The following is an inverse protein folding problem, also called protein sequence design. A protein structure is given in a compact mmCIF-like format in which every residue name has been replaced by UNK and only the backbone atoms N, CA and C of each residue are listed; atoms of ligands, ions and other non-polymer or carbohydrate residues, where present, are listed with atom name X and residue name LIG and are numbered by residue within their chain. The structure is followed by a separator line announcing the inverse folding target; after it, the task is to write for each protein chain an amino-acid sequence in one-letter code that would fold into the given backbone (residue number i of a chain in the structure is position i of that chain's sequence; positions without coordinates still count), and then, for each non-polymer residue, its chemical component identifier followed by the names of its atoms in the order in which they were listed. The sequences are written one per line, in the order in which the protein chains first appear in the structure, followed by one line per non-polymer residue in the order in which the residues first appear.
data_IF_861909681980
#
_entry.id   IF_861909681980
#
_cell.length_a   1.000
_cell.length_b   1.000
_cell.length_c   1.000
_cell.angle_alpha   90.00
_cell.angle_beta   90.00
_cell.angle_gamma   90.00
#
_symmetry.space_group_name_H-M   'P 1'
#
loop_
_entity.id
_entity.type
_entity.pdbx_description
1 polymer ?
#
# COMPACT_ATOMS: atom_id res chain seq x y z
N UNK A 1 -85.81 11.51 32.30
CA UNK A 1 -85.70 11.29 30.87
C UNK A 1 -84.47 11.93 30.17
N UNK A 2 -83.74 11.20 29.31
CA UNK A 2 -83.96 10.24 28.39
C UNK A 2 -83.28 9.07 27.69
N UNK A 3 -83.52 8.04 27.54
CA UNK A 3 -83.29 7.25 26.60
C UNK A 3 -81.90 7.62 26.04
N UNK A 4 -81.12 6.18 25.84
CA UNK A 4 -81.04 5.39 25.45
C UNK A 4 -79.79 3.73 25.57
N UNK A 5 -80.19 3.29 26.91
CA UNK A 5 -79.49 2.35 27.09
C UNK A 5 -79.45 0.90 26.72
N UNK A 6 -80.57 0.35 25.71
CA UNK A 6 -80.70 -0.88 25.64
C UNK A 6 -81.16 -0.70 23.87
N UNK A 7 -80.41 -1.07 23.34
CA UNK A 7 -80.15 -2.20 22.13
C UNK A 7 -78.82 -2.19 22.21
N UNK A 8 -79.05 -3.54 22.89
CA UNK A 8 -79.23 -4.82 22.17
C UNK A 8 -78.37 -5.14 20.63
N UNK A 9 -77.07 -6.05 20.99
CA UNK A 9 -77.38 -7.12 20.63
C UNK A 9 -77.21 -7.49 19.15
N UNK A 10 -76.35 -7.40 18.53
CA UNK A 10 -76.36 -8.00 16.70
C UNK A 10 -74.84 -7.47 16.12
N UNK A 11 -73.99 -7.69 16.48
CA UNK A 11 -72.60 -7.53 15.46
C UNK A 11 -71.18 -8.79 16.40
N UNK A 12 -71.68 -9.62 16.68
CA UNK A 12 -70.70 -10.94 16.95
C UNK A 12 -69.80 -10.79 15.85
N UNK A 13 -68.89 -11.19 15.97
CA UNK A 13 -67.92 -11.83 15.13
C UNK A 13 -67.18 -11.35 13.55
N UNK A 14 -66.47 -10.35 13.72
CA UNK A 14 -65.76 -10.95 12.45
C UNK A 14 -64.50 -9.48 11.96
N UNK A 15 -63.98 -9.06 13.45
CA UNK A 15 -62.74 -8.42 13.38
C UNK A 15 -61.22 -8.79 14.27
N UNK A 16 -60.94 -9.91 14.10
CA UNK A 16 -60.29 -10.80 15.10
C UNK A 16 -58.81 -11.28 14.05
N UNK A 17 -59.51 -11.24 12.41
CA UNK A 17 -58.16 -11.66 11.42
C UNK A 17 -57.02 -10.53 11.26
N UNK A 18 -56.71 -9.74 11.63
CA UNK A 18 -56.09 -8.95 10.88
C UNK A 18 -54.24 -9.36 11.67
N UNK A 19 -54.10 -10.84 12.46
CA UNK A 19 -52.86 -11.22 12.76
C UNK A 19 -52.55 -11.99 11.70
N UNK A 20 -51.14 -11.83 11.68
CA UNK A 20 -50.26 -12.93 10.41
C UNK A 20 -50.19 -12.60 9.16
N UNK A 21 -48.76 -12.33 8.39
CA UNK A 21 -48.25 -12.08 7.25
C UNK A 21 -48.27 -10.34 7.03
N UNK A 22 -46.81 -10.03 6.96
CA UNK A 22 -45.36 -10.41 6.56
C UNK A 22 -44.35 -9.13 7.89
N UNK A 23 -43.60 -9.95 8.51
CA UNK A 23 -41.94 -9.24 8.59
C UNK A 23 -41.27 -9.88 9.49
N UNK A 24 -41.56 -11.13 8.80
CA UNK A 24 -39.93 -12.19 9.19
C UNK A 24 -38.62 -11.77 8.33
N UNK A 25 -38.95 -10.81 8.43
CA UNK A 25 -37.55 -9.98 8.02
C UNK A 25 -36.49 -10.52 9.06
N UNK A 26 -35.66 -11.28 9.14
CA UNK A 26 -34.11 -11.59 9.85
C UNK A 26 -33.49 -10.22 9.31
N UNK A 27 -33.13 -9.23 10.47
CA UNK A 27 -32.04 -8.30 10.07
C UNK A 27 -31.00 -8.64 8.98
N UNK A 28 -31.31 -8.41 7.88
CA UNK A 28 -30.12 -8.33 7.03
C UNK A 28 -29.10 -6.95 7.18
N UNK A 29 -27.98 -7.21 7.94
CA UNK A 29 -27.38 -5.69 7.82
C UNK A 29 -27.45 -5.87 6.22
N UNK A 30 -27.65 -4.57 6.19
CA UNK A 30 -27.72 -3.57 4.34
C UNK A 30 -26.50 -2.98 4.39
N UNK A 31 -26.09 -3.52 3.49
CA UNK A 31 -24.67 -2.97 2.59
C UNK A 31 -24.32 -1.68 2.85
N UNK A 32 -25.45 -0.62 2.77
CA UNK A 32 -25.09 0.86 3.62
C UNK A 32 -24.18 0.67 4.73
N UNK A 33 -24.79 0.09 5.78
CA UNK A 33 -24.46 -0.17 7.29
C UNK A 33 -22.67 -0.53 7.10
N UNK A 34 -22.41 -1.73 6.52
CA UNK A 34 -21.39 -1.60 6.33
C UNK A 34 -20.15 -1.33 5.29
N UNK A 35 -20.60 -0.20 4.38
CA UNK A 35 -19.76 0.77 3.36
C UNK A 35 -19.61 1.92 4.77
N UNK A 36 -20.71 1.92 5.82
CA UNK A 36 -20.58 3.59 6.67
C UNK A 36 -19.60 3.15 7.51
N UNK A 37 -19.91 2.05 8.21
CA UNK A 37 -18.20 1.51 9.15
C UNK A 37 -16.77 1.79 8.65
N UNK A 38 -17.12 1.46 7.42
CA UNK A 38 -15.71 1.01 5.95
C UNK A 38 -15.37 2.40 6.44
N UNK A 39 -16.00 3.45 6.04
CA UNK A 39 -15.67 5.13 5.55
C UNK A 39 -15.24 5.45 6.82
N UNK A 40 -16.11 4.92 8.05
CA UNK A 40 -15.76 5.79 9.44
C UNK A 40 -14.27 5.49 9.79
N UNK A 41 -13.76 4.13 9.19
CA UNK A 41 -12.28 3.71 9.47
C UNK A 41 -11.14 4.50 8.98
N UNK A 42 -10.34 5.19 9.73
CA UNK A 42 -8.99 6.14 9.03
C UNK A 42 -8.36 5.19 8.27
N UNK A 43 -8.24 4.12 8.94
CA UNK A 43 -7.02 2.88 8.24
C UNK A 43 -7.58 3.01 6.59
N UNK A 44 -9.33 3.03 6.33
CA UNK A 44 -9.23 2.78 5.01
C UNK A 44 -9.28 3.68 3.83
N UNK A 45 -8.86 5.33 4.46
CA UNK A 45 -9.28 6.35 3.63
C UNK A 45 -8.15 6.53 2.68
N UNK A 46 -7.22 5.44 2.11
CA UNK A 46 -5.99 5.87 1.46
C UNK A 46 -6.26 4.60 0.34
N UNK A 47 -7.53 4.03 0.78
CA UNK A 47 -8.32 2.70 -0.22
C UNK A 47 -9.61 2.68 -1.08
N UNK A 48 -9.92 2.46 -1.98
CA UNK A 48 -11.21 2.40 -2.49
C UNK A 48 -11.79 0.85 -1.93
N UNK A 49 -12.55 1.23 -0.99
CA UNK A 49 -13.60 0.07 -0.42
C UNK A 49 -15.13 0.07 -0.97
N UNK A 50 -15.16 -0.97 -2.03
CA UNK A 50 -16.69 -1.11 -2.69
C UNK A 50 -17.35 -2.38 -1.53
N UNK A 51 -18.92 -2.58 -0.83
CA UNK A 51 -19.39 -3.97 -0.76
C UNK A 51 -20.83 -3.77 -1.27
N UNK A 52 -20.78 -4.80 -1.86
CA UNK A 52 -21.66 -5.86 -1.74
C UNK A 52 -21.99 -7.20 -1.94
N UNK A 53 -23.20 -7.19 -1.63
CA UNK A 53 -24.35 -8.67 -0.74
C UNK A 53 -23.20 -8.87 0.47
N UNK A 54 -22.61 -8.22 1.36
CA UNK A 54 -21.71 -8.69 2.40
C UNK A 54 -20.11 -8.96 1.94
N UNK A 55 -20.05 -8.89 0.65
CA UNK A 55 -18.88 -8.82 -0.26
C UNK A 55 -18.11 -7.42 -0.14
N UNK A 56 -16.67 -7.08 0.68
CA UNK A 56 -15.90 -6.18 0.83
C UNK A 56 -15.11 -6.77 -0.53
N UNK A 57 -14.42 -5.70 -1.58
CA UNK A 57 -13.53 -5.41 -1.90
C UNK A 57 -12.67 -4.01 -2.04
N UNK A 58 -11.49 -4.59 -1.62
CA UNK A 58 -10.53 -3.28 -1.57
C UNK A 58 -9.70 -3.44 -2.58
N UNK A 59 -9.50 -2.01 -3.12
CA UNK A 59 -8.45 -1.52 -4.24
C UNK A 59 -7.60 0.02 -4.05
N UNK A 60 -6.87 0.00 -4.81
CA UNK A 60 -5.52 0.71 -4.60
C UNK A 60 -4.56 0.97 -3.98
N UNK A 61 -3.41 1.14 -3.83
CA UNK A 61 -2.09 1.57 -3.57
C UNK A 61 -2.07 1.34 -1.79
N UNK A 62 -1.16 0.53 -1.43
CA UNK A 62 -1.02 -0.07 -0.46
C UNK A 62 0.80 0.30 0.12
N UNK A 63 0.69 0.80 1.01
CA UNK A 63 2.68 1.74 1.33
C UNK A 63 3.07 -0.06 1.61
N UNK A 64 2.74 -0.66 2.04
CA UNK A 64 3.38 -2.06 2.55
C UNK A 64 3.01 -3.44 3.08
N UNK A 65 3.20 -4.74 2.54
CA UNK A 65 2.14 -5.59 2.87
C UNK A 65 1.44 -5.46 4.33
N UNK A 66 1.93 -4.92 5.40
CA UNK A 66 1.79 -4.81 6.89
C UNK A 66 0.20 -4.00 6.60
N UNK A 67 0.34 -3.03 6.02
CA UNK A 67 -0.61 -2.26 5.60
C UNK A 67 -1.78 -3.18 4.88
N UNK A 68 -1.43 -3.75 3.49
CA UNK A 68 -2.11 -4.64 3.34
C UNK A 68 -3.35 -5.37 4.19
N UNK A 69 -2.37 -5.93 5.63
CA UNK A 69 -3.14 -6.92 5.73
C UNK A 69 -3.99 -6.37 7.33
N UNK A 70 -3.19 -5.38 7.87
CA UNK A 70 -3.98 -4.56 8.56
C UNK A 70 -5.60 -4.10 7.78
N UNK A 71 -5.69 -3.69 7.04
CA UNK A 71 -6.44 -3.21 5.91
C UNK A 71 -7.87 -4.69 6.17
N UNK A 72 -7.14 -5.32 5.61
CA UNK A 72 -8.10 -7.13 5.62
C UNK A 72 -8.49 -6.95 6.42
N UNK A 73 -7.65 -7.10 8.27
CA UNK A 73 -8.49 -7.71 8.92
C UNK A 73 -8.92 -6.59 9.25
N UNK A 74 -9.60 -5.31 9.48
CA UNK A 74 -9.99 -3.94 9.59
C UNK A 74 -11.37 -4.44 9.01
N UNK A 75 -11.23 -4.93 8.02
CA UNK A 75 -12.86 -5.27 7.33
C UNK A 75 -13.00 -6.16 7.22
N UNK A 76 -12.44 -7.35 7.59
CA UNK A 76 -12.91 -8.35 8.50
C UNK A 76 -13.83 -8.55 9.69
N UNK A 77 -13.26 -7.58 10.53
CA UNK A 77 -13.86 -7.70 11.98
C UNK A 77 -15.37 -6.71 11.77
N UNK A 78 -15.30 -6.24 10.72
CA UNK A 78 -17.11 -5.50 10.52
C UNK A 78 -17.88 -6.33 10.47
N UNK A 79 -18.86 -6.27 11.42
CA UNK A 79 -20.38 -6.92 11.24
C UNK A 79 -21.06 -6.89 10.15
N UNK A 80 -21.22 -8.41 9.61
CA UNK A 80 -22.01 -8.42 8.07
C UNK A 80 -21.31 -8.77 7.02
N UNK A 81 -19.79 -8.44 7.05
CA UNK A 81 -18.81 -8.84 6.24
C UNK A 81 -18.90 -10.70 5.79
N UNK A 82 -19.03 -10.80 4.67
CA UNK A 82 -18.99 -12.54 4.65
C UNK A 82 -17.38 -13.05 4.11
N UNK A 83 -17.14 -12.00 3.11
CA UNK A 83 -15.89 -12.08 2.68
C UNK A 83 -15.22 -10.66 1.67
N UNK A 84 -13.53 -10.83 1.79
CA UNK A 84 -12.71 -9.88 1.79
C UNK A 84 -11.98 -10.18 0.62
N UNK A 85 -12.23 -8.97 -0.59
CA UNK A 85 -11.41 -9.40 -1.93
C UNK A 85 -10.48 -8.56 -1.76
N UNK A 86 -9.29 -8.60 -1.98
CA UNK A 86 -8.04 -7.85 -1.61
C UNK A 86 -7.39 -7.34 -3.15
N UNK A 87 -7.56 -6.74 -3.93
CA UNK A 87 -6.85 -6.31 -5.20
C UNK A 87 -6.29 -5.22 -5.10
N UNK A 88 -5.31 -5.09 -3.50
CA UNK A 88 -4.76 -3.84 -3.58
C UNK A 88 -3.35 -4.17 -4.28
N UNK A 89 -2.94 -3.38 -4.80
CA UNK A 89 -1.12 -3.25 -5.11
C UNK A 89 -0.59 -2.65 -4.23
N UNK A 90 0.85 -3.24 -3.92
CA UNK A 90 2.13 -2.68 -3.00
C UNK A 90 2.78 -2.29 -3.76
N UNK A 91 2.71 -0.74 -3.78
CA UNK A 91 4.10 -0.01 -4.47
C UNK A 91 5.47 -0.87 -4.15
N UNK A 92 6.31 -1.48 -5.40
CA UNK A 92 7.55 -1.69 -5.00
C UNK A 92 8.26 -0.98 -4.22
N UNK A 93 9.26 -1.96 -3.36
CA UNK A 93 9.60 -0.91 -2.46
C UNK A 93 10.87 0.05 -2.67
N UNK A 94 11.00 1.17 -2.21
CA UNK A 94 12.75 1.74 -3.32
C UNK A 94 13.04 1.07 -2.96
N UNK A 95 14.14 0.64 -4.30
CA UNK A 95 15.41 -0.27 -4.59
C UNK A 95 15.93 0.21 -3.13
N UNK A 96 16.57 -0.56 -2.37
CA UNK A 96 17.19 -0.52 -0.98
C UNK A 96 17.98 0.38 -1.08
N UNK A 97 17.83 1.76 -0.16
CA UNK A 97 18.98 2.53 0.11
C UNK A 97 20.48 1.71 -0.12
N UNK A 98 21.08 2.39 -0.94
CA UNK A 98 22.75 1.28 -0.68
C UNK A 98 22.77 1.33 0.44
N UNK A 99 23.01 -0.24 0.95
CA UNK A 99 23.77 -0.55 1.91
C UNK A 99 24.67 0.13 2.21
N UNK A 100 25.25 0.71 3.50
CA UNK A 100 26.46 1.51 3.40
C UNK A 100 27.30 0.16 3.98
N UNK A 101 28.27 -0.55 3.00
CA UNK A 101 28.93 -1.33 3.46
C UNK A 101 29.88 -0.36 3.84
N UNK A 102 30.42 -0.32 5.43
CA UNK A 102 31.40 0.12 5.87
C UNK A 102 32.23 0.79 5.12
N UNK A 103 32.38 1.89 6.08
CA UNK A 103 33.78 2.72 5.74
C UNK A 103 35.36 2.30 5.85
N UNK A 104 35.28 0.80 6.08
CA UNK A 104 36.65 0.16 6.00
C UNK A 104 36.82 -0.90 5.47
N UNK A 105 36.44 -0.55 4.03
CA UNK A 105 37.29 -1.04 2.76
C UNK A 105 38.36 0.00 2.26
N UNK A 106 39.95 -0.54 2.33
CA UNK A 106 40.29 0.22 1.35
C UNK A 106 40.39 1.05 0.53
N UNK A 107 39.33 0.33 -0.35
CA UNK A 107 38.92 0.91 -1.77
C UNK A 107 38.01 2.23 -1.64
N UNK A 108 37.43 2.32 -0.08
CA UNK A 108 36.26 3.19 -0.50
C UNK A 108 37.33 4.69 0.11
N UNK A 109 38.21 4.38 0.72
CA UNK A 109 39.26 5.79 1.11
C UNK A 109 39.53 6.12 -0.91
N UNK A 110 40.55 4.79 -1.47
CA UNK A 110 41.39 5.29 -2.63
C UNK A 110 40.27 6.09 -3.50
N UNK A 111 38.90 5.66 -3.97
CA UNK A 111 37.77 5.68 -4.77
C UNK A 111 37.76 7.72 -3.59
N UNK A 112 37.63 7.72 -2.68
CA UNK A 112 37.52 9.25 -2.57
C UNK A 112 38.74 10.17 -2.38
N UNK A 113 39.66 9.78 -2.14
CA UNK A 113 40.95 10.32 -2.66
C UNK A 113 41.38 10.44 -4.34
N UNK A 114 40.66 9.61 -4.82
CA UNK A 114 40.35 9.87 -6.27
C UNK A 114 39.96 10.57 -7.09
N UNK A 115 38.12 11.12 -6.32
CA UNK A 115 37.74 11.65 -6.59
C UNK A 115 37.38 13.35 -6.17
N UNK A 116 38.15 13.52 -5.33
CA UNK A 116 37.86 14.94 -4.15
C UNK A 116 38.36 16.52 -5.43
N UNK A 117 38.63 15.64 -6.29
CA UNK A 117 39.06 16.83 -7.31
C UNK A 117 37.79 16.81 -8.64
N UNK A 118 36.59 15.75 -8.51
CA UNK A 118 36.54 15.61 -9.19
C UNK A 118 34.88 15.61 -9.14
N UNK A 119 33.85 16.68 -8.36
CA UNK A 119 32.82 16.23 -8.27
C UNK A 119 31.70 15.67 -8.65
N UNK A 120 31.87 15.80 -9.95
CA UNK A 120 30.33 15.39 -11.28
C UNK A 120 30.78 14.22 -11.40
N UNK A 121 31.93 13.62 -10.45
CA UNK A 121 31.76 11.95 -10.91
C UNK A 121 31.81 11.14 -10.14
N UNK A 122 31.13 9.75 -9.60
CA UNK A 122 31.15 9.00 -8.94
C UNK A 122 31.17 7.91 -8.35
N UNK A 123 31.95 6.75 -7.84
CA UNK A 123 32.10 5.68 -7.96
C UNK A 123 31.64 5.14 -6.73
N UNK A 124 31.08 3.32 -6.79
CA UNK A 124 30.68 2.39 -5.94
C UNK A 124 31.37 1.78 -6.40
N UNK A 125 32.10 0.85 -5.43
CA UNK A 125 32.68 -0.47 -5.16
C UNK A 125 31.37 -1.96 -4.28
N UNK A 126 31.06 -2.61 -5.62
CA UNK A 126 30.47 -3.65 -4.63
C UNK A 126 31.13 -5.14 -5.60
N UNK A 127 31.23 -5.90 -4.09
CA UNK A 127 31.75 -7.27 -5.35
C UNK A 127 32.89 -7.69 -5.78
N UNK A 128 33.83 -6.37 -5.49
CA UNK A 128 35.09 -6.00 -6.43
C UNK A 128 34.37 -5.73 -7.99
N UNK A 129 33.65 -5.24 -7.87
CA UNK A 129 33.00 -4.21 -8.75
C UNK A 129 32.81 -2.97 -8.83
N UNK A 130 33.78 -1.93 -9.52
CA UNK A 130 34.04 -0.70 -9.29
C UNK A 130 32.41 0.11 -10.42
N UNK A 131 31.64 0.43 -10.10
CA UNK A 131 30.76 1.12 -10.56
C UNK A 131 31.16 2.57 -10.65
N UNK A 132 31.55 3.30 -11.75
CA UNK A 132 31.42 4.67 -11.89
C UNK A 132 30.44 5.47 -12.88
N UNK A 133 29.70 6.28 -12.21
CA UNK A 133 28.53 7.35 -12.76
C UNK A 133 28.59 8.74 -13.00
N UNK A 134 28.27 9.14 -13.73
CA UNK A 134 28.54 10.94 -13.82
C UNK A 134 29.01 11.29 -15.04
N UNK A 135 29.72 12.53 -15.00
CA UNK A 135 29.90 13.54 -16.05
C UNK A 135 31.52 13.73 -15.90
N UNK A 136 32.44 13.42 -17.45
CA UNK A 136 33.72 13.15 -17.02
C UNK A 136 34.49 13.61 -18.40
N UNK A 137 35.04 14.18 -18.68
CA UNK A 137 35.71 14.62 -19.86
C UNK A 137 37.05 13.21 -19.81
N UNK A 138 37.37 13.35 -21.34
CA UNK A 138 38.56 11.87 -21.58
C UNK A 138 39.87 12.34 -20.92
N UNK A 139 39.69 13.73 -20.51
CA UNK A 139 41.56 13.76 -19.43
C UNK A 139 40.47 13.19 -18.43
N UNK A 140 39.87 13.73 -17.34
CA UNK A 140 39.31 13.21 -16.22
C UNK A 140 38.89 11.58 -16.27
N UNK A 141 38.53 11.20 -16.82
CA UNK A 141 38.31 9.80 -17.06
C UNK A 141 39.69 9.21 -17.04
N UNK A 142 40.35 9.53 -17.81
CA UNK A 142 42.11 8.69 -18.19
C UNK A 142 42.48 8.14 -16.57
N UNK A 143 42.40 9.64 -15.33
CA UNK A 143 43.52 9.63 -14.24
C UNK A 143 42.68 9.05 -13.39
N UNK A 144 41.37 8.74 -13.80
CA UNK A 144 40.26 8.29 -12.56
C UNK A 144 40.72 6.82 -13.10
N UNK A 145 40.76 6.54 -14.25
CA UNK A 145 40.52 4.96 -14.31
C UNK A 145 42.18 4.29 -13.74
N UNK A 146 43.09 5.11 -14.00
CA UNK A 146 44.59 4.71 -13.64
C UNK A 146 44.04 4.32 -11.56
N UNK A 147 44.27 5.33 -11.35
CA UNK A 147 43.69 5.14 -9.76
C UNK A 147 42.30 4.07 -9.02
N UNK A 148 41.68 3.82 -9.76
CA UNK A 148 40.41 2.54 -10.13
C UNK A 148 41.04 0.99 -10.21
N UNK A 149 42.27 1.17 -11.64
CA UNK A 149 43.08 -0.38 -11.74
C UNK A 149 44.22 -0.29 -10.45
N UNK A 150 44.66 0.57 -10.16
CA UNK A 150 45.94 0.52 -9.12
C UNK A 150 44.49 -0.23 -7.83
N UNK A 151 43.71 -0.43 -7.62
CA UNK A 151 43.11 -0.58 -6.56
C UNK A 151 42.64 -2.45 -6.92
N UNK A 152 42.98 -3.09 -8.36
CA UNK A 152 42.32 -4.20 -8.79
C UNK A 152 41.88 -4.74 -8.58
N UNK A 153 40.41 -3.88 -9.05
CA UNK A 153 39.32 -4.63 -8.86
C UNK A 153 38.99 -5.59 -9.83
N UNK A 154 37.87 -6.69 -9.46
CA UNK A 154 37.16 -7.37 -10.37
C UNK A 154 37.17 -7.06 -12.09
N UNK A 155 36.21 -6.00 -11.90
CA UNK A 155 36.01 -4.98 -12.79
C UNK A 155 35.67 -3.86 -13.02
N UNK A 156 35.60 -2.70 -13.70
CA UNK A 156 35.33 -1.54 -13.67
C UNK A 156 34.31 -1.11 -14.39
N UNK A 157 33.02 -1.11 -13.71
CA UNK A 157 31.91 -0.85 -14.89
C UNK A 157 31.77 1.01 -15.13
N UNK A 158 31.87 1.17 -16.25
CA UNK A 158 31.89 2.86 -16.88
C UNK A 158 30.47 3.33 -17.63
N UNK A 159 29.60 2.00 -17.49
CA UNK A 159 28.32 2.24 -18.33
C UNK A 159 27.26 3.62 -17.66
N UNK A 160 27.73 4.10 -16.73
CA UNK A 160 27.16 5.50 -16.02
C UNK A 160 27.53 6.57 -16.56
N UNK A 161 28.58 6.56 -17.32
CA UNK A 161 29.65 7.99 -17.75
C UNK A 161 29.36 8.42 -18.63
N UNK A 162 29.40 9.82 -18.80
CA UNK A 162 28.77 10.48 -19.58
C UNK A 162 30.29 11.37 -20.20
N UNK A 163 30.79 10.94 -21.28
CA UNK A 163 32.42 11.55 -21.95
C UNK A 163 31.69 12.69 -22.59
N UNK A 164 32.34 13.74 -21.86
CA UNK A 164 32.09 15.64 -22.69
C UNK A 164 33.91 15.32 -23.09
N UNK A 165 33.45 15.97 -24.62
CA UNK A 165 34.69 15.89 -25.18
C UNK A 165 35.33 16.87 -25.16
#
# INVERSE_FOLDING_TARGET
MKRTFSRLLNASLLIAITSIWLFSCKPKIKDEDIQTQIQSNPALTHLVATVKDGVVTLSGECKDEADKTASENVVKQIPGVKSVVNNTTIAPPPPPAPVEIAADDPLTKGITDALKDHPTVKATAKDGIITVTGEATSVNWKKIKIALDALKPKKVDASGLTIKK
#
